data_IF_264827981929
#
_entry.id   IF_264827981929
#
_cell.length_a   1.000
_cell.length_b   1.000
_cell.length_c   1.000
_cell.angle_alpha   90.00
_cell.angle_beta   90.00
_cell.angle_gamma   90.00
#
_symmetry.space_group_name_H-M   'P 1'
#
loop_
_entity.id
_entity.type
_entity.pdbx_description
1 polymer ?
#
# COMPACT_ATOMS: atom_id res chain seq x y z
N UNK A 1 -25.84 16.02 -8.26
CA UNK A 1 -25.50 15.12 -8.78
C UNK A 1 -25.38 14.09 -7.95
N UNK A 2 -26.52 12.55 -7.81
CA UNK A 2 -26.03 11.64 -7.19
C UNK A 2 -24.75 11.27 -7.58
N UNK A 3 -23.98 10.44 -6.60
CA UNK A 3 -22.84 9.54 -6.76
C UNK A 3 -23.74 8.26 -7.38
N UNK A 4 -23.32 8.00 -8.32
CA UNK A 4 -23.92 6.57 -8.97
C UNK A 4 -23.50 5.16 -8.62
N UNK A 5 -22.78 5.50 -7.24
CA UNK A 5 -21.84 4.27 -6.31
C UNK A 5 -22.35 3.73 -5.40
N UNK A 6 -23.33 4.74 -4.57
CA UNK A 6 -24.17 4.87 -3.42
C UNK A 6 -24.77 3.59 -2.68
N UNK A 7 -24.49 2.60 -2.25
CA UNK A 7 -24.68 1.67 -1.81
C UNK A 7 -25.56 1.91 0.07
N UNK A 8 -26.84 1.43 -0.02
CA UNK A 8 -26.90 1.85 1.55
C UNK A 8 -26.81 0.21 2.35
N UNK A 9 -26.44 0.40 3.70
CA UNK A 9 -26.46 -0.89 4.24
C UNK A 9 -27.00 -0.69 6.16
N UNK A 10 -28.52 -1.48 5.69
CA UNK A 10 -29.21 -0.93 6.42
C UNK A 10 -29.64 -2.16 7.82
N UNK A 11 -29.75 -1.50 8.96
CA UNK A 11 -30.06 -1.73 9.97
C UNK A 11 -28.46 -2.76 10.90
N UNK A 12 -27.40 -1.87 10.76
CA UNK A 12 -26.31 -2.03 11.43
C UNK A 12 -25.84 -1.07 12.57
N UNK A 13 -24.56 -1.36 12.97
CA UNK A 13 -23.62 -0.31 13.59
C UNK A 13 -22.99 0.23 12.64
N UNK A 14 -22.18 1.45 13.50
CA UNK A 14 -20.96 1.69 12.96
C UNK A 14 -19.91 2.38 14.10
N UNK A 15 -18.67 2.10 14.03
CA UNK A 15 -18.17 3.05 14.99
C UNK A 15 -17.22 3.82 14.06
N UNK A 16 -17.61 5.06 14.64
CA UNK A 16 -17.17 6.55 14.12
C UNK A 16 -15.94 7.10 14.35
N UNK A 17 -14.96 7.81 13.99
CA UNK A 17 -13.60 8.27 14.36
C UNK A 17 -14.02 8.84 16.00
N UNK A 18 -14.44 8.75 16.16
CA UNK A 18 -14.55 9.39 17.59
C UNK A 18 -14.16 7.93 18.72
N UNK A 19 -14.69 6.75 18.18
CA UNK A 19 -15.23 5.47 18.67
C UNK A 19 -16.19 5.56 19.43
N UNK A 20 -16.84 6.03 19.21
CA UNK A 20 -18.49 6.16 19.13
C UNK A 20 -19.46 5.19 18.56
N UNK A 21 -20.15 4.37 19.35
CA UNK A 21 -21.19 3.68 18.75
C UNK A 21 -22.45 4.07 18.22
N UNK A 22 -22.92 3.80 17.02
CA UNK A 22 -24.19 4.39 15.93
C UNK A 22 -24.67 3.05 15.48
N UNK A 23 -25.94 2.90 16.00
CA UNK A 23 -27.11 2.54 15.08
C UNK A 23 -28.15 2.66 14.41
N UNK A 24 -27.91 2.12 12.99
CA UNK A 24 -29.18 2.72 12.05
C UNK A 24 -29.03 2.33 10.79
N UNK A 25 -29.43 2.95 9.60
CA UNK A 25 -29.15 3.17 7.99
C UNK A 25 -28.11 3.68 7.70
N UNK A 26 -27.25 3.36 6.83
CA UNK A 26 -25.94 4.49 6.46
C UNK A 26 -25.58 3.98 5.09
N UNK A 27 -25.66 5.26 4.16
CA UNK A 27 -25.06 5.44 2.78
C UNK A 27 -23.30 5.21 2.84
N UNK A 28 -23.45 4.21 2.38
CA UNK A 28 -21.91 4.26 1.58
C UNK A 28 -21.89 5.13 0.14
N UNK A 29 -20.85 6.10 -0.05
CA UNK A 29 -20.70 6.48 -0.88
C UNK A 29 -19.60 6.23 -1.71
N UNK A 30 -19.27 6.07 -3.42
CA UNK A 30 -18.23 6.07 -4.44
C UNK A 30 -17.02 6.41 -3.61
N UNK A 31 -16.98 7.50 -3.49
CA UNK A 31 -15.78 8.19 -2.67
C UNK A 31 -15.24 7.66 -1.27
N UNK A 32 -16.26 6.61 -0.69
CA UNK A 32 -15.75 6.13 0.47
C UNK A 32 -16.41 6.64 1.14
N UNK A 33 -16.79 7.69 1.62
CA UNK A 33 -17.56 8.62 2.79
C UNK A 33 -18.73 7.95 3.10
N UNK A 34 -19.08 8.43 4.29
CA UNK A 34 -20.44 7.73 4.39
C UNK A 34 -21.47 8.87 5.74
N UNK A 35 -22.80 8.66 5.39
CA UNK A 35 -23.76 9.42 5.89
C UNK A 35 -25.00 8.76 6.20
N UNK A 36 -25.79 9.33 7.37
CA UNK A 36 -27.26 8.24 7.84
C UNK A 36 -27.54 8.42 6.26
N UNK A 37 -28.70 7.70 6.29
CA UNK A 37 -30.11 6.89 5.78
C UNK A 37 -30.61 7.83 5.83
N UNK A 38 -31.93 8.37 5.55
CA UNK A 38 -33.54 8.72 5.34
C UNK A 38 -34.39 7.72 5.05
N UNK A 39 -33.77 6.27 4.17
CA UNK A 39 -34.41 5.69 3.46
C UNK A 39 -35.35 5.98 2.37
N UNK A 40 -34.76 6.97 2.14
CA UNK A 40 -35.49 6.98 0.86
C UNK A 40 -34.80 7.32 -0.54
N UNK A 41 -33.20 7.40 -0.45
CA UNK A 41 -32.29 7.66 -0.99
C UNK A 41 -32.25 6.67 -2.35
N UNK A 42 -31.84 6.57 -3.42
CA UNK A 42 -31.77 6.38 -4.86
C UNK A 42 -30.39 5.28 -4.34
N UNK A 43 -30.80 4.26 -4.61
CA UNK A 43 -28.79 3.38 -4.53
C UNK A 43 -28.79 2.19 -5.39
N UNK A 44 -27.90 2.27 -5.17
CA UNK A 44 -27.67 1.00 -6.72
C UNK A 44 -27.53 -0.54 -5.95
N UNK A 45 -27.44 -0.64 -4.73
CA UNK A 45 -27.92 -1.62 -3.40
C UNK A 45 -28.38 -2.05 -1.83
N UNK A 46 -28.61 -2.30 -1.65
CA UNK A 46 -28.91 -2.30 -0.29
C UNK A 46 -28.41 -3.69 0.27
N UNK A 47 -27.81 -3.57 0.87
CA UNK A 47 -26.70 -4.41 2.39
C UNK A 47 -27.48 -4.79 3.46
N UNK A 48 -28.26 -6.21 4.04
CA UNK A 48 -28.64 -6.02 5.16
C UNK A 48 -27.37 -6.19 6.24
N UNK A 49 -27.31 -5.31 7.20
CA UNK A 49 -26.36 -4.92 7.93
C UNK A 49 -26.91 -5.67 9.33
N UNK A 50 -27.50 -6.55 9.38
CA UNK A 50 -28.02 -6.97 10.74
C UNK A 50 -26.87 -8.00 11.13
N UNK A 51 -26.43 -7.66 12.51
CA UNK A 51 -25.37 -8.95 12.77
C UNK A 51 -24.08 -8.01 12.25
N UNK A 52 -23.91 -6.76 11.67
CA UNK A 52 -23.08 -6.64 11.30
C UNK A 52 -22.29 -5.21 11.87
N UNK A 53 -21.43 -4.74 11.69
CA UNK A 53 -20.52 -3.17 12.55
C UNK A 53 -19.77 -2.76 11.09
N UNK A 54 -20.10 -1.56 10.61
CA UNK A 54 -19.53 -1.15 9.94
C UNK A 54 -17.85 -0.29 11.13
N UNK A 55 -17.24 0.09 10.17
CA UNK A 55 -15.50 0.66 10.85
C UNK A 55 -14.59 0.95 10.22
N UNK A 56 -13.56 1.85 10.40
CA UNK A 56 -12.48 1.66 9.41
C UNK A 56 -11.85 0.87 9.05
N UNK A 57 -11.70 0.43 7.93
CA UNK A 57 -10.42 -0.81 7.37
C UNK A 57 -9.32 -0.57 8.18
N UNK A 58 -8.68 -1.71 7.66
CA UNK A 58 -7.28 -1.76 8.61
C UNK A 58 -6.34 -1.21 7.63
N UNK A 59 -5.12 -1.07 7.96
CA UNK A 59 -4.09 0.01 7.60
C UNK A 59 -2.77 -1.13 7.50
N UNK A 60 -2.10 -1.15 6.29
CA UNK A 60 -0.35 -1.71 6.91
C UNK A 60 0.55 -1.14 6.27
N UNK A 61 0.60 -0.28 7.65
CA UNK A 61 2.04 1.45 7.20
C UNK A 61 3.69 0.85 6.94
N UNK A 62 3.70 -0.46 6.97
CA UNK A 62 5.02 -1.20 6.18
C UNK A 62 4.80 -2.82 5.86
N UNK A 63 4.96 -3.08 5.01
CA UNK A 63 5.18 -3.88 3.52
C UNK A 63 5.96 -3.93 2.59
N UNK A 64 5.85 -5.33 2.20
CA UNK A 64 6.72 -5.80 1.00
C UNK A 64 5.55 -6.38 0.14
N UNK A 65 5.04 -5.72 -0.43
CA UNK A 65 3.70 -6.87 -1.02
C UNK A 65 4.46 -7.99 -2.35
N UNK A 66 5.35 -7.77 -2.99
CA UNK A 66 5.98 -8.79 -3.39
C UNK A 66 6.66 -9.99 -2.91
N UNK A 67 6.81 -9.75 -1.91
CA UNK A 67 7.55 -10.90 -1.12
C UNK A 67 6.94 -11.92 -0.37
N UNK A 68 5.29 -11.87 -0.61
CA UNK A 68 4.16 -12.59 -0.12
C UNK A 68 4.75 -13.95 -0.60
N UNK A 69 5.82 -14.29 -1.75
CA UNK A 69 5.27 -15.30 -2.44
C UNK A 69 6.79 -16.25 -1.59
N UNK A 70 7.57 -15.63 -1.01
CA UNK A 70 8.71 -15.92 0.10
C UNK A 70 8.08 -16.41 1.50
N UNK A 71 6.82 -16.64 1.29
CA UNK A 71 6.10 -16.84 2.71
C UNK A 71 6.65 -18.09 3.43
N UNK A 72 7.47 -17.98 4.65
CA UNK A 72 7.87 -19.02 5.22
C UNK A 72 9.41 -19.57 4.93
N UNK A 73 10.12 -18.66 3.97
CA UNK A 73 11.32 -19.12 3.73
C UNK A 73 11.98 -18.66 5.08
N UNK A 74 12.74 -19.60 5.44
CA UNK A 74 14.06 -19.36 6.38
C UNK A 74 13.70 -19.17 7.92
N UNK A 75 12.32 -19.45 8.12
CA UNK A 75 11.41 -19.23 9.40
C UNK A 75 12.19 -19.59 10.37
N UNK A 76 12.12 -18.89 11.61
CA UNK A 76 13.36 -19.23 12.98
C UNK A 76 14.56 -18.58 12.35
N UNK A 77 15.27 -18.08 11.65
CA UNK A 77 16.97 -17.50 11.49
C UNK A 77 17.00 -16.30 12.06
N UNK A 78 17.89 -15.46 12.57
CA UNK A 78 18.04 -14.96 13.21
C UNK A 78 18.22 -13.73 11.82
N UNK A 79 17.72 -12.48 11.84
CA UNK A 79 17.75 -11.80 11.28
C UNK A 79 18.75 -11.51 9.78
N UNK A 80 20.24 -11.13 9.92
CA UNK A 80 21.11 -11.52 8.99
C UNK A 80 21.15 -12.79 8.63
N UNK A 81 21.32 -14.06 9.07
CA UNK A 81 21.29 -15.08 8.43
C UNK A 81 19.88 -15.20 7.58
N UNK A 82 19.01 -15.07 7.87
CA UNK A 82 17.25 -14.45 7.24
C UNK A 82 17.90 -14.26 6.19
N UNK A 83 18.46 -13.01 5.67
CA UNK A 83 18.34 -12.56 4.42
C UNK A 83 19.50 -12.72 3.60
N UNK A 84 20.57 -13.18 3.66
CA UNK A 84 21.53 -13.50 3.60
C UNK A 84 21.52 -15.41 2.88
N UNK A 85 21.30 -15.52 3.59
CA UNK A 85 20.70 -17.21 3.37
C UNK A 85 19.34 -17.43 2.29
N UNK A 86 18.08 -16.66 2.49
CA UNK A 86 16.59 -17.16 2.31
C UNK A 86 16.63 -15.98 1.62
N UNK A 87 16.69 -14.65 1.81
CA UNK A 87 16.43 -13.93 1.36
C UNK A 87 16.86 -13.34 -0.09
N UNK A 88 18.13 -12.58 0.25
CA UNK A 88 18.73 -12.08 -0.91
C UNK A 88 18.71 -13.36 -2.47
N UNK A 89 19.71 -14.37 -2.09
CA UNK A 89 19.62 -15.54 -2.88
C UNK A 89 18.18 -15.36 -3.87
N UNK A 90 17.22 -15.62 -3.32
CA UNK A 90 15.84 -15.28 -3.94
C UNK A 90 15.60 -13.80 -4.97
N UNK A 91 15.33 -12.65 -4.27
CA UNK A 91 15.20 -11.25 -4.56
C UNK A 91 16.44 -11.21 -5.80
N UNK A 92 17.58 -11.54 -5.89
CA UNK A 92 18.52 -11.62 -7.08
C UNK A 92 18.30 -11.99 -8.42
N UNK A 93 16.94 -13.03 -8.29
CA UNK A 93 16.45 -13.57 -9.79
C UNK A 93 14.51 -12.75 -9.75
N UNK A 94 14.56 -12.17 -8.60
CA UNK A 94 13.16 -11.27 -9.12
C UNK A 94 13.02 -10.46 -10.22
N UNK A 95 11.48 -10.43 -10.79
CA UNK A 95 11.54 -9.85 -12.08
C UNK A 95 10.06 -9.23 -11.29
N UNK A 96 10.51 -7.90 -12.47
CA UNK A 96 8.64 -7.51 -12.44
C UNK A 96 7.80 -8.09 -12.68
N UNK A 97 7.48 -9.19 -13.40
CA UNK A 97 6.21 -10.28 -13.58
C UNK A 97 5.87 -11.06 -11.87
N UNK A 98 7.36 -11.30 -11.78
CA UNK A 98 7.36 -12.27 -10.11
C UNK A 98 6.27 -10.74 -8.98
N UNK A 99 6.94 -10.08 -9.39
CA UNK A 99 6.58 -8.28 -8.56
C UNK A 99 5.12 -8.32 -8.54
N UNK A 100 4.47 -7.99 -9.95
CA UNK A 100 3.45 -8.16 -10.09
C UNK A 100 2.19 -9.60 -9.63
N UNK A 101 2.90 -10.79 -9.75
CA UNK A 101 2.26 -12.11 -9.38
C UNK A 101 1.92 -11.74 -8.06
N UNK A 102 2.94 -11.33 -7.13
CA UNK A 102 3.22 -11.18 -5.70
C UNK A 102 2.15 -9.79 -4.74
N UNK A 103 2.07 -9.06 -5.98
CA UNK A 103 1.47 -7.91 -5.33
C UNK A 103 -0.30 -8.29 -5.55
N UNK A 104 -0.33 -8.93 -6.54
CA UNK A 104 -1.63 -9.02 -6.91
C UNK A 104 -2.20 -10.32 -5.62
N UNK A 105 -1.50 -11.22 -5.40
CA UNK A 105 -1.94 -12.10 -4.33
C UNK A 105 -1.79 -11.46 -2.80
N UNK A 106 -1.13 -10.31 -2.95
CA UNK A 106 -1.10 -9.76 -1.56
C UNK A 106 -2.50 -8.82 -1.17
N UNK A 107 -2.93 -7.97 -2.47
CA UNK A 107 -3.82 -6.93 -2.44
C UNK A 107 -5.29 -8.05 -2.50
N UNK A 108 -5.44 -9.25 -2.73
CA UNK A 108 -6.19 -10.19 -2.83
C UNK A 108 -6.70 -10.45 -1.54
N UNK A 109 -5.14 -10.52 -0.59
CA UNK A 109 -5.31 -11.03 0.80
C UNK A 109 -5.79 -9.85 2.00
N UNK A 110 -5.00 -8.97 1.17
CA UNK A 110 -5.52 -7.77 2.04
C UNK A 110 -7.05 -7.67 2.09
N UNK A 111 -7.69 -7.37 0.83
CA UNK A 111 -9.06 -7.31 0.56
C UNK A 111 -9.90 -7.86 1.38
N UNK A 112 -9.39 -9.26 1.12
CA UNK A 112 -10.02 -10.47 1.97
C UNK A 112 -10.14 -10.60 4.02
N UNK A 113 -8.87 -9.64 4.27
CA UNK A 113 -8.84 -9.37 6.12
C UNK A 113 -9.26 -8.03 6.00
N UNK A 114 -9.80 -7.19 5.39
CA UNK A 114 -10.29 -5.63 5.76
C UNK A 114 -9.05 -5.05 5.84
N UNK A 115 -7.85 -4.94 5.44
CA UNK A 115 -7.16 -4.40 4.75
C UNK A 115 -7.01 -4.05 3.41
N UNK A 116 -7.15 -2.21 3.77
CA UNK A 116 -7.78 -1.68 2.28
C UNK A 116 -6.02 -0.18 1.92
N UNK A 117 -5.20 -0.22 2.63
CA UNK A 117 -3.99 0.61 2.66
C UNK A 117 -3.30 -0.16 2.94
N UNK A 118 -2.24 0.08 2.05
CA UNK A 118 -0.79 -0.43 2.73
C UNK A 118 0.34 0.73 2.08
N UNK A 119 1.89 1.10 2.92
CA UNK A 119 2.23 1.62 2.78
C UNK A 119 4.08 0.55 2.17
N UNK A 120 4.26 0.47 1.25
CA UNK A 120 4.71 -0.45 0.66
C UNK A 120 6.56 -0.12 0.29
N UNK A 121 6.98 -1.20 0.57
CA UNK A 121 8.77 -1.20 0.09
C UNK A 121 9.21 -1.52 0.01
N UNK A 122 8.74 -1.86 -1.48
CA UNK A 122 9.57 -3.18 -2.66
C UNK A 122 10.01 -3.05 -3.78
N UNK A 123 11.02 -3.16 -4.61
CA UNK A 123 11.58 -3.46 -5.70
C UNK A 123 10.40 -3.63 -6.96
N UNK A 124 10.78 -3.19 -7.71
CA UNK A 124 10.18 -2.83 -9.06
C UNK A 124 8.98 -1.86 -8.93
N UNK A 125 8.71 -1.18 -7.95
CA UNK A 125 7.72 0.52 -7.25
C UNK A 125 6.75 0.06 -8.38
N UNK A 126 7.06 0.71 -9.76
CA UNK A 126 6.22 1.29 -10.76
C UNK A 126 4.83 -0.08 -11.10
N UNK A 127 6.17 -1.36 -11.49
CA UNK A 127 5.10 -2.56 -11.39
C UNK A 127 4.21 -2.30 -10.20
N UNK A 128 4.61 -2.59 -9.13
CA UNK A 128 3.48 -2.59 -7.74
C UNK A 128 2.11 -1.22 -7.87
N UNK A 129 2.76 -0.16 -8.17
CA UNK A 129 1.45 0.64 -8.63
C UNK A 129 0.50 0.55 -9.78
N UNK A 130 1.47 0.39 -10.96
CA UNK A 130 -0.02 -0.30 -11.91
C UNK A 130 -0.32 -2.11 -11.70
N UNK A 131 -0.54 -2.33 -11.14
CA UNK A 131 -0.68 -3.83 -10.43
C UNK A 131 -2.03 -3.05 -9.30
N UNK A 132 -1.63 -2.93 -8.26
CA UNK A 132 -2.63 -2.27 -7.55
C UNK A 132 -3.82 -1.16 -7.94
N UNK A 133 -3.16 -0.31 -8.49
CA UNK A 133 -3.93 0.48 -9.59
C UNK A 133 -5.38 -0.18 -10.01
N UNK A 134 -5.09 -1.50 -10.24
CA UNK A 134 -6.09 -2.54 -11.16
C UNK A 134 -7.20 -3.22 -10.08
N UNK A 135 -7.23 -3.11 -8.54
CA UNK A 135 -7.23 -3.67 -7.33
C UNK A 135 -7.93 -2.94 -6.62
N UNK A 136 -8.49 -1.70 -6.51
CA UNK A 136 -9.06 -0.51 -5.91
C UNK A 136 -8.46 -0.22 -4.22
N UNK A 137 -7.21 -1.12 -3.61
CA UNK A 137 -6.44 -1.29 -2.91
C UNK A 137 -5.85 0.25 -3.03
N UNK A 138 -5.56 0.47 -1.66
CA UNK A 138 -5.06 2.29 -1.79
C UNK A 138 -3.57 2.31 -1.09
N UNK A 139 -2.73 2.60 -1.75
CA UNK A 139 -0.90 2.97 -1.63
C UNK A 139 -0.46 3.74 -1.64
N UNK A 140 0.78 4.39 -0.55
CA UNK A 140 2.38 4.72 -0.90
C UNK A 140 2.76 4.07 -1.12
N UNK A 141 3.55 4.14 -1.76
CA UNK A 141 4.85 3.42 -2.50
C UNK A 141 6.46 4.17 -2.27
N UNK A 142 6.98 3.55 -1.28
CA UNK A 142 8.04 4.15 -0.94
C UNK A 142 9.00 2.94 -1.48
N UNK A 143 9.65 2.83 -2.69
CA UNK A 143 10.95 1.84 -3.39
C UNK A 143 12.11 1.96 -2.71
N UNK A 144 12.73 0.85 -2.31
CA UNK A 144 13.49 1.19 -1.72
C UNK A 144 14.79 1.25 -2.13
N UNK A 145 15.64 2.45 -1.46
CA UNK A 145 17.06 3.06 -1.88
C UNK A 145 17.52 2.48 -0.85
N UNK A 146 18.75 1.69 -1.64
CA UNK A 146 20.01 1.13 -0.58
C UNK A 146 21.70 1.67 -1.01
N UNK A 147 22.36 1.27 -0.67
CA UNK A 147 23.47 1.19 -0.80
C UNK A 147 24.15 -0.36 -1.17
N UNK A 148 23.31 -1.11 -1.59
CA UNK A 148 23.77 -2.88 -1.89
C UNK A 148 22.98 -2.77 -3.26
N UNK A 149 23.42 -3.93 -3.68
CA UNK A 149 22.74 -4.60 -5.07
C UNK A 149 21.26 -4.63 -5.45
N UNK A 150 20.65 -4.16 -5.97
CA UNK A 150 19.00 -4.39 -5.92
C UNK A 150 18.81 -4.93 -7.14
N UNK A 151 17.50 -5.51 -7.58
CA UNK A 151 17.24 -6.47 -8.26
C UNK A 151 17.21 -5.72 -10.13
N UNK A 152 16.67 -4.31 -9.40
CA UNK A 152 16.28 -3.37 -10.42
C UNK A 152 17.17 -2.00 -10.88
N UNK A 153 18.59 -1.73 -9.83
CA UNK A 153 19.30 -1.05 -10.02
C UNK A 153 20.72 -1.19 -9.48
N UNK A 154 21.83 -0.62 -10.29
CA UNK A 154 23.17 -0.86 -9.34
C UNK A 154 23.34 0.12 -8.38
N UNK A 155 24.80 -0.35 -7.47
CA UNK A 155 24.83 0.12 -6.25
C UNK A 155 25.52 1.59 -7.10
N UNK A 156 25.43 2.47 -6.03
CA UNK A 156 25.68 4.05 -6.11
C UNK A 156 25.71 4.44 -6.91
N UNK A 157 24.98 4.13 -8.04
CA UNK A 157 24.45 4.68 -9.27
C UNK A 157 23.92 6.11 -9.01
N UNK A 158 22.70 6.46 -7.96
CA UNK A 158 21.55 7.29 -8.03
C UNK A 158 20.39 6.87 -8.65
N UNK A 159 20.60 5.90 -9.18
CA UNK A 159 19.38 5.48 -10.05
C UNK A 159 18.05 5.29 -9.21
N UNK A 160 17.89 4.52 -8.60
CA UNK A 160 16.89 4.36 -7.63
C UNK A 160 16.17 5.80 -7.47
N UNK A 161 16.69 7.29 -6.33
CA UNK A 161 16.86 7.96 -6.22
C UNK A 161 15.82 8.99 -7.64
N UNK A 162 16.73 9.16 -8.43
CA UNK A 162 16.05 9.11 -9.72
C UNK A 162 14.61 8.57 -10.45
N UNK A 163 14.53 7.68 -10.45
CA UNK A 163 13.28 6.63 -10.66
C UNK A 163 12.50 6.64 -9.80
N UNK A 164 12.50 7.23 -8.52
CA UNK A 164 11.37 7.63 -7.26
C UNK A 164 11.01 8.73 -7.72
N UNK A 165 11.93 10.22 -7.90
CA UNK A 165 11.47 11.37 -8.05
C UNK A 165 10.62 11.18 -9.67
N UNK A 166 11.24 10.49 -10.49
CA UNK A 166 10.28 10.81 -11.72
C UNK A 166 8.67 10.12 -11.39
N UNK A 167 8.23 8.42 -10.84
CA UNK A 167 7.87 8.42 -10.49
C UNK A 167 6.45 9.25 -9.56
N UNK A 168 7.64 10.14 -8.28
CA UNK A 168 6.87 10.91 -7.64
C UNK A 168 5.96 12.29 -8.71
N UNK A 169 6.92 12.57 -9.26
CA UNK A 169 6.56 13.94 -10.71
C UNK A 169 5.46 13.32 -11.55
N UNK A 170 5.56 12.30 -11.96
CA UNK A 170 4.89 12.04 -12.61
C UNK A 170 3.06 11.72 -12.41
N UNK A 171 2.35 11.81 -14.13
CA UNK A 171 0.84 11.36 -13.06
C UNK A 171 1.00 10.15 -12.07
N UNK A 172 0.41 9.71 -10.98
CA UNK A 172 -0.04 8.23 -10.59
C UNK A 172 -0.38 7.64 -11.94
N UNK A 173 -1.00 6.08 -11.45
CA UNK A 173 -1.55 5.59 -12.98
C UNK A 173 -3.26 5.31 -12.27
N UNK A 174 -3.03 5.61 -10.44
CA UNK A 174 -4.90 5.79 -10.56
C UNK A 174 -4.85 7.15 -8.92
N UNK A 175 -4.98 8.40 -9.55
CA UNK A 175 -4.57 9.52 -8.29
C UNK A 175 -5.89 9.36 -7.36
N UNK A 176 -5.33 9.64 -6.56
CA UNK A 176 -5.81 9.59 -5.26
C UNK A 176 -5.88 8.17 -4.78
N UNK A 177 -5.68 6.74 -5.18
CA UNK A 177 -5.62 6.26 -4.93
C UNK A 177 -4.17 5.35 -4.91
N UNK A 178 -3.26 5.78 -5.68
CA UNK A 178 -1.55 5.39 -5.49
C UNK A 178 -1.12 6.43 -5.21
N UNK A 179 0.11 6.22 -4.57
CA UNK A 179 1.08 7.39 -4.75
C UNK A 179 2.02 7.12 -4.25
N UNK A 180 3.16 8.06 -4.32
CA UNK A 180 4.86 7.45 -4.07
C UNK A 180 5.13 8.15 -3.32
N UNK A 181 6.69 8.09 -2.77
CA UNK A 181 7.48 8.46 -1.29
C UNK A 181 8.30 7.96 -1.78
N UNK A 182 9.26 8.84 -0.83
CA UNK A 182 10.92 7.97 -0.50
C UNK A 182 10.83 6.79 0.16
N UNK A 183 11.59 5.61 0.20
CA UNK A 183 11.72 4.58 0.62
C UNK A 183 13.24 4.67 0.93
N UNK A 184 14.08 5.45 1.78
CA UNK A 184 15.52 5.11 2.72
C UNK A 184 15.19 3.99 2.97
N UNK A 185 16.13 2.83 2.63
CA UNK A 185 15.16 1.17 3.34
C UNK A 185 15.03 0.92 5.16
N UNK A 186 16.69 1.25 5.19
CA UNK A 186 17.05 1.50 6.56
C UNK A 186 18.50 1.90 7.11
N UNK A 187 18.57 2.19 8.58
CA UNK A 187 19.76 2.85 8.75
C UNK A 187 21.29 1.69 8.92
N UNK A 188 20.65 0.13 8.48
CA UNK A 188 21.79 -0.35 9.07
C UNK A 188 22.26 -0.84 7.20
N UNK A 189 21.61 -0.48 6.04
CA UNK A 189 21.93 -0.81 4.94
C UNK A 189 21.85 0.29 4.15
N UNK A 190 22.00 1.58 4.91
CA UNK A 190 22.23 2.59 4.35
C UNK A 190 22.98 3.80 4.48
N UNK A 191 24.09 3.72 3.96
CA UNK A 191 24.62 5.11 4.80
C UNK A 191 23.72 6.35 4.69
N UNK A 192 25.11 7.62 5.42
CA UNK A 192 24.56 8.52 5.47
C UNK A 192 24.14 9.81 4.50
N UNK A 193 25.09 9.43 3.58
CA UNK A 193 24.44 10.05 2.04
C UNK A 193 23.33 10.28 1.67
N UNK A 194 22.93 8.08 1.47
CA UNK A 194 21.41 7.81 1.20
C UNK A 194 20.58 8.82 1.81
N UNK A 195 20.58 8.51 3.22
CA UNK A 195 19.68 8.96 3.95
C UNK A 195 19.28 10.81 4.10
N UNK A 196 20.56 11.18 3.85
CA UNK A 196 20.45 12.61 4.12
C UNK A 196 19.45 12.88 2.47
N UNK A 197 20.14 12.64 1.39
CA UNK A 197 19.61 12.52 -0.15
C UNK A 197 18.03 12.37 -0.01
N UNK A 198 17.33 11.36 0.01
CA UNK A 198 16.20 10.75 0.51
C UNK A 198 15.56 11.86 0.87
N UNK A 199 15.91 12.43 2.38
CA UNK A 199 15.41 13.21 3.39
C UNK A 199 15.03 14.45 2.21
N UNK A 200 16.09 14.84 1.77
CA UNK A 200 16.08 16.36 1.13
C UNK A 200 15.27 16.33 -0.04
N UNK A 201 15.03 14.98 -0.70
CA UNK A 201 14.48 14.51 -2.36
C UNK A 201 12.89 14.51 -1.39
N UNK A 202 12.43 13.91 -0.38
CA UNK A 202 11.56 13.88 -0.17
C UNK A 202 11.08 15.54 0.86
N UNK A 203 11.50 16.12 0.86
CA UNK A 203 11.21 17.41 0.97
C UNK A 203 11.05 18.34 -0.16
N UNK A 204 11.49 17.93 -1.07
CA UNK A 204 11.70 18.83 -2.30
C UNK A 204 10.33 18.38 -3.00
N UNK A 205 9.63 17.73 -3.07
CA UNK A 205 8.67 16.88 -3.77
C UNK A 205 7.74 17.03 -3.01
N UNK A 206 7.65 17.31 -1.01
CA UNK A 206 6.44 17.17 -0.69
C UNK A 206 6.17 15.60 -0.24
N UNK A 207 6.53 14.49 -0.92
CA UNK A 207 5.99 13.23 -0.27
C UNK A 207 6.51 12.54 0.94
N UNK A 208 6.17 11.35 1.10
CA UNK A 208 6.56 10.90 2.52
C UNK A 208 7.91 10.29 2.21
N UNK A 209 8.48 10.05 3.07
CA UNK A 209 9.68 9.71 3.92
C UNK A 209 9.39 8.15 4.55
N UNK A 210 9.70 7.17 3.84
CA UNK A 210 9.60 5.79 5.00
C UNK A 210 10.55 5.06 4.84
N UNK A 211 11.10 4.64 6.68
CA UNK A 211 12.57 4.43 6.78
C UNK A 211 12.51 2.75 7.49
#
# INVERSE_FOLDING_TARGET
>A
KMDSDTRRVANTWLIDDAGLTHRGDFLLHGDGSLSYSKGDEDVIETIDGKNRLITRSLQNWHTHLGMILNRGMGEGLPLMEWLETAIFPVEKRLTSELVEIGTRAAAAEMIATGTTYACDMYYYTQTVGETLAKTGVRATLCGPITDGLTPNFKPGSGDALRHMESLITEPSPRPGRIEYGIGTHSVYVCDEEILRKGSELAKKTGSLLHI
#
